data_IF_074423453539
#
_entry.id   IF_074423453539
#
_cell.length_a   1.000
_cell.length_b   1.000
_cell.length_c   1.000
_cell.angle_alpha   90.00
_cell.angle_beta   90.00
_cell.angle_gamma   90.00
#
_symmetry.space_group_name_H-M   'P 1'
#
loop_
_entity.id
_entity.type
_entity.pdbx_description
1 polymer ?
#
# COMPACT_ATOMS: atom_id res chain seq x y z
N UNK A 1 71.45 -35.84 27.56
CA UNK A 1 72.06 -36.26 28.68
C UNK A 1 71.00 -36.96 29.27
N UNK A 2 70.46 -38.48 29.09
CA UNK A 2 70.65 -39.78 30.30
C UNK A 2 69.24 -39.19 31.20
N UNK A 3 68.02 -39.78 31.03
CA UNK A 3 68.38 -41.32 31.41
C UNK A 3 68.04 -40.83 33.65
N UNK A 4 66.39 -41.83 32.99
CA UNK A 4 65.91 -42.86 34.53
C UNK A 4 65.89 -42.44 35.93
N UNK A 5 64.99 -42.81 37.00
CA UNK A 5 64.70 -44.05 36.99
C UNK A 5 63.81 -43.39 38.43
N UNK A 6 62.48 -44.04 38.27
CA UNK A 6 61.78 -45.35 39.19
C UNK A 6 61.85 -44.96 40.73
N UNK A 7 60.59 -45.12 41.46
CA UNK A 7 60.07 -46.45 42.06
C UNK A 7 60.28 -45.74 43.30
N UNK A 8 58.51 -46.16 44.20
CA UNK A 8 58.73 -46.92 45.21
C UNK A 8 57.55 -46.98 46.61
N UNK A 9 56.44 -47.60 46.62
CA UNK A 9 56.22 -47.83 47.90
C UNK A 9 54.71 -47.63 47.78
N UNK A 10 53.79 -48.12 47.87
CA UNK A 10 52.96 -49.38 48.59
C UNK A 10 52.20 -48.97 49.73
N UNK A 11 50.88 -50.02 49.75
CA UNK A 11 50.14 -50.06 51.29
C UNK A 11 49.10 -48.88 51.13
N UNK A 12 47.53 -49.26 51.64
CA UNK A 12 46.83 -50.51 51.68
C UNK A 12 45.41 -50.03 50.85
N UNK A 13 45.12 -51.21 51.01
CA UNK A 13 43.84 -51.44 50.98
C UNK A 13 42.55 -51.14 50.74
N UNK A 14 41.55 -51.35 50.01
CA UNK A 14 39.62 -51.69 50.27
C UNK A 14 39.13 -52.22 48.97
N UNK A 15 38.81 -53.43 49.02
CA UNK A 15 37.89 -54.21 48.08
C UNK A 15 36.92 -53.93 48.21
N UNK A 16 35.86 -53.32 47.40
CA UNK A 16 34.15 -53.43 47.70
C UNK A 16 34.12 -53.62 45.86
N UNK A 17 34.07 -54.57 45.63
CA UNK A 17 33.17 -54.92 44.29
C UNK A 17 31.80 -55.20 44.43
N UNK A 18 30.96 -54.29 43.63
CA UNK A 18 29.77 -54.70 43.25
C UNK A 18 29.39 -54.48 41.91
N UNK A 19 29.11 -55.60 41.53
CA UNK A 19 28.60 -56.19 39.97
C UNK A 19 27.10 -55.26 39.75
N UNK A 20 26.44 -54.86 39.60
CA UNK A 20 25.31 -54.53 39.08
C UNK A 20 25.41 -53.93 37.50
N UNK A 21 25.34 -54.92 36.69
CA UNK A 21 24.62 -55.24 35.30
C UNK A 21 23.27 -54.45 34.72
N UNK A 22 23.23 -53.47 34.20
CA UNK A 22 21.32 -53.10 34.18
C UNK A 22 21.69 -51.94 32.69
N UNK A 23 21.76 -52.44 31.91
CA UNK A 23 20.94 -51.87 30.69
C UNK A 23 21.17 -50.32 30.25
N UNK A 24 21.97 -49.98 29.18
CA UNK A 24 22.34 -48.62 28.34
C UNK A 24 20.97 -48.44 27.63
N UNK A 25 20.21 -48.34 28.20
CA UNK A 25 19.07 -47.45 26.86
C UNK A 25 19.07 -46.14 26.82
N UNK A 26 20.02 -46.01 26.02
CA UNK A 26 20.21 -44.75 25.08
C UNK A 26 18.87 -44.27 25.24
N UNK A 27 18.94 -42.94 24.90
CA UNK A 27 17.92 -41.60 25.08
C UNK A 27 17.95 -41.38 23.88
N UNK A 28 17.47 -42.07 22.85
CA UNK A 28 17.00 -41.54 21.53
C UNK A 28 16.27 -40.22 21.61
N UNK A 29 16.42 -39.15 21.99
CA UNK A 29 15.73 -37.99 21.50
C UNK A 29 15.77 -37.58 19.79
N UNK A 30 14.53 -38.64 19.91
CA UNK A 30 13.95 -38.99 18.63
C UNK A 30 13.26 -37.31 18.84
N UNK A 31 14.23 -36.50 17.83
CA UNK A 31 13.35 -34.69 17.53
C UNK A 31 12.34 -35.22 16.83
N UNK A 32 11.47 -34.43 17.92
CA UNK A 32 9.65 -33.94 17.80
C UNK A 32 10.20 -33.51 16.09
N UNK A 33 9.44 -34.18 15.33
CA UNK A 33 9.35 -33.95 13.90
C UNK A 33 8.72 -32.19 14.00
N UNK A 34 8.48 -31.40 13.46
CA UNK A 34 8.13 -29.69 13.25
C UNK A 34 6.43 -30.62 13.11
N UNK A 35 5.72 -29.81 14.07
CA UNK A 35 4.50 -30.11 14.60
C UNK A 35 3.88 -29.77 12.97
N UNK A 36 3.55 -30.48 11.69
CA UNK A 36 2.40 -30.20 10.66
C UNK A 36 1.75 -29.53 11.35
N UNK A 37 1.55 -28.35 10.48
CA UNK A 37 0.32 -26.81 10.81
C UNK A 37 -0.85 -28.06 10.78
N UNK A 38 -1.66 -27.84 12.02
CA UNK A 38 -2.92 -28.21 11.38
C UNK A 38 -3.58 -27.72 10.59
N UNK A 39 -4.07 -28.99 9.60
CA UNK A 39 -4.36 -28.21 8.05
C UNK A 39 -5.68 -28.86 8.93
N UNK A 40 -7.26 -27.35 8.35
CA UNK A 40 -8.12 -27.31 8.82
C UNK A 40 -9.24 -28.14 7.76
N UNK A 41 -10.41 -28.61 8.27
CA UNK A 41 -11.19 -29.33 7.41
C UNK A 41 -11.28 -29.30 5.87
N UNK A 42 -10.77 -27.65 5.40
CA UNK A 42 -11.02 -27.14 4.22
C UNK A 42 -9.54 -27.35 3.32
N UNK A 43 -8.95 -27.81 4.13
CA UNK A 43 -6.66 -27.73 3.33
C UNK A 43 -6.43 -26.77 3.41
N UNK A 44 -6.70 -25.95 4.43
CA UNK A 44 -5.97 -24.15 4.55
C UNK A 44 -5.50 -24.80 6.31
N UNK A 45 -4.08 -23.72 6.01
CA UNK A 45 -3.38 -23.81 7.57
C UNK A 45 -4.00 -22.82 8.61
N UNK A 46 -4.17 -23.75 9.96
CA UNK A 46 -4.60 -22.79 10.90
C UNK A 46 -4.53 -21.26 10.97
N UNK A 47 -5.51 -20.40 11.14
CA UNK A 47 -5.34 -19.20 11.77
C UNK A 47 -4.41 -18.81 13.06
N UNK A 48 -3.58 -17.44 12.93
CA UNK A 48 -2.70 -17.44 13.92
C UNK A 48 -3.18 -15.81 14.01
N UNK A 49 -4.42 -15.90 15.17
CA UNK A 49 -4.67 -14.62 15.88
C UNK A 49 -3.23 -13.88 16.04
N UNK A 50 -3.33 -12.28 15.88
CA UNK A 50 -1.94 -11.70 15.75
C UNK A 50 -2.35 -10.65 16.71
N UNK A 51 -3.56 -9.97 16.89
CA UNK A 51 -4.27 -9.08 17.66
C UNK A 51 -5.72 -9.27 17.99
N UNK A 52 -6.37 -8.52 18.67
CA UNK A 52 -7.79 -8.19 18.99
C UNK A 52 -8.27 -8.44 17.20
N UNK A 53 -9.15 -8.96 16.51
CA UNK A 53 -10.26 -8.92 15.76
C UNK A 53 -9.36 -8.76 14.58
N UNK A 54 -8.14 -9.52 14.52
CA UNK A 54 -7.16 -9.81 13.59
C UNK A 54 -6.48 -10.69 13.19
N UNK A 55 -6.52 -11.84 12.35
CA UNK A 55 -5.84 -12.87 11.99
C UNK A 55 -4.82 -13.06 10.70
N UNK A 56 -3.99 -13.84 10.72
CA UNK A 56 -3.27 -14.18 9.80
C UNK A 56 -3.07 -15.91 9.87
N UNK A 57 -3.28 -16.06 8.09
CA UNK A 57 -3.51 -17.07 7.53
C UNK A 57 -2.28 -17.49 6.18
N UNK A 58 -1.95 -18.27 6.08
CA UNK A 58 -1.34 -19.05 4.24
C UNK A 58 -1.85 -19.93 3.80
N UNK A 59 -1.76 -20.12 2.65
CA UNK A 59 -2.63 -21.52 1.81
C UNK A 59 -1.71 -21.05 0.26
N UNK A 60 -2.10 -22.38 -0.26
CA UNK A 60 -1.65 -22.81 -1.55
C UNK A 60 -3.10 -22.30 -2.48
N UNK A 61 -2.97 -21.93 -3.62
CA UNK A 61 -4.07 -22.06 -5.07
C UNK A 61 -3.91 -22.50 -6.42
N UNK A 62 -4.03 -23.57 -6.47
CA UNK A 62 -4.26 -24.35 -7.52
C UNK A 62 -4.50 -22.61 -8.78
N UNK A 63 -3.64 -22.64 -9.75
CA UNK A 63 -3.85 -21.90 -10.76
C UNK A 63 -4.15 -22.19 -12.24
N UNK A 64 -3.85 -21.31 -13.08
CA UNK A 64 -3.82 -21.69 -14.97
C UNK A 64 -2.60 -21.57 -15.20
N UNK A 65 -1.52 -20.99 -14.25
CA UNK A 65 -0.02 -21.15 -14.69
C UNK A 65 1.15 -22.01 -13.38
N UNK A 66 0.18 -22.82 -12.67
CA UNK A 66 1.05 -23.27 -11.70
C UNK A 66 0.31 -22.94 -10.38
N UNK A 67 0.71 -23.56 -9.08
CA UNK A 67 0.40 -23.25 -7.92
C UNK A 67 0.85 -21.65 -7.21
N UNK A 68 0.02 -21.14 -6.76
CA UNK A 68 0.32 -19.33 -6.03
C UNK A 68 -0.12 -19.34 -4.82
N UNK A 69 1.12 -18.76 -3.93
CA UNK A 69 0.67 -19.10 -2.25
C UNK A 69 0.11 -17.24 -1.98
N UNK A 70 -1.17 -17.71 -1.21
CA UNK A 70 -1.29 -16.59 -0.75
C UNK A 70 -0.99 -16.39 0.86
N UNK A 71 -0.66 -15.09 1.19
CA UNK A 71 -1.17 -14.64 2.77
C UNK A 71 -2.01 -13.97 2.82
N UNK A 72 -3.27 -13.81 3.99
CA UNK A 72 -4.06 -13.14 4.26
C UNK A 72 -3.94 -12.51 5.48
N UNK A 73 -4.14 -11.45 5.73
CA UNK A 73 -4.60 -10.84 7.06
C UNK A 73 -6.58 -10.67 6.76
N UNK A 74 -7.34 -11.26 7.93
CA UNK A 74 -8.69 -11.26 8.16
C UNK A 74 -8.96 -10.02 9.32
N UNK A 75 -9.61 -9.03 8.82
CA UNK A 75 -9.50 -8.20 10.02
C UNK A 75 -11.15 -7.53 10.18
N UNK A 76 -11.68 -7.75 11.47
CA UNK A 76 -13.07 -7.68 11.98
C UNK A 76 -13.35 -6.57 12.71
N UNK A 77 -14.09 -5.26 11.54
CA UNK A 77 -14.44 -4.17 12.25
C UNK A 77 -15.09 -3.88 12.89
N UNK A 78 -16.20 -5.02 13.61
CA UNK A 78 -16.95 -5.18 14.64
C UNK A 78 -15.94 -4.99 15.91
N UNK A 79 -14.68 -5.32 15.95
CA UNK A 79 -13.83 -5.22 17.03
C UNK A 79 -13.84 -3.74 17.28
N UNK A 80 -14.07 -3.12 18.43
CA UNK A 80 -14.05 -2.18 18.82
C UNK A 80 -12.64 -1.61 18.74
N UNK A 81 -11.60 -2.29 19.09
CA UNK A 81 -10.45 -2.23 19.37
C UNK A 81 -9.53 -2.30 17.97
N UNK A 82 -9.89 -2.86 16.76
CA UNK A 82 -9.33 -2.54 15.40
C UNK A 82 -9.97 -1.55 14.32
N UNK A 83 -9.02 -0.84 13.84
CA UNK A 83 -9.12 -0.08 13.14
C UNK A 83 -7.81 -0.04 11.69
N UNK A 84 -8.60 0.68 10.64
CA UNK A 84 -7.85 0.34 9.45
C UNK A 84 -7.26 1.80 8.89
N UNK A 85 -5.89 1.97 8.76
CA UNK A 85 -6.01 3.65 7.74
C UNK A 85 -4.81 3.31 6.76
N UNK A 86 -4.55 4.51 6.65
CA UNK A 86 -3.57 4.17 4.97
C UNK A 86 -1.71 4.37 5.81
N UNK A 87 -1.17 3.74 4.92
CA UNK A 87 0.22 3.88 5.26
C UNK A 87 1.13 4.57 4.20
N UNK A 88 1.43 5.51 4.60
CA UNK A 88 2.55 6.31 3.81
C UNK A 88 3.22 7.46 4.79
N UNK A 89 4.64 7.75 3.82
CA UNK A 89 5.77 8.44 4.36
C UNK A 89 5.34 9.53 4.81
N UNK A 90 4.35 10.45 5.09
CA UNK A 90 3.74 11.40 5.06
C UNK A 90 4.01 12.06 4.16
N UNK A 91 4.87 11.88 2.87
CA UNK A 91 4.26 13.16 1.47
C UNK A 91 3.79 12.16 0.56
N UNK A 92 3.12 12.60 -0.35
CA UNK A 92 2.36 12.00 -1.69
C UNK A 92 3.36 11.37 -2.74
N UNK A 93 4.51 11.92 -3.08
CA UNK A 93 5.90 11.72 -3.79
C UNK A 93 6.85 10.91 -2.70
N UNK A 94 6.55 10.28 -1.52
CA UNK A 94 7.55 9.71 -1.23
C UNK A 94 7.27 8.40 -1.13
N UNK A 95 8.58 7.46 -1.18
CA UNK A 95 8.29 6.40 -1.09
C UNK A 95 9.16 5.31 0.38
N UNK A 96 8.66 4.55 1.17
CA UNK A 96 9.14 3.14 2.19
C UNK A 96 8.92 2.40 1.90
N UNK A 97 9.51 1.13 1.90
CA UNK A 97 8.99 -0.11 2.70
C UNK A 97 7.81 -0.13 3.08
N UNK A 98 6.53 -1.12 2.74
CA UNK A 98 5.92 -1.66 3.82
C UNK A 98 5.61 -1.51 5.00
N UNK A 99 6.76 -2.70 5.43
CA UNK A 99 7.30 -2.84 6.69
C UNK A 99 7.85 -1.45 7.91
N UNK A 100 8.85 -0.51 6.90
CA UNK A 100 8.84 0.68 7.83
C UNK A 100 7.73 1.93 7.82
N UNK A 101 6.93 1.36 6.69
CA UNK A 101 5.50 2.07 6.88
C UNK A 101 4.97 2.16 8.14
N UNK A 102 4.84 0.00 8.42
CA UNK A 102 3.94 -0.01 9.50
C UNK A 102 4.29 -0.01 10.73
N UNK A 103 5.54 -0.10 10.73
CA UNK A 103 6.65 0.18 12.42
C UNK A 103 6.48 1.58 12.24
N UNK A 104 6.65 2.46 11.55
CA UNK A 104 6.77 4.03 11.85
C UNK A 104 5.38 4.60 12.27
N UNK A 105 3.99 3.58 12.45
CA UNK A 105 3.17 4.22 12.72
C UNK A 105 2.42 3.51 13.98
N UNK A 106 3.20 2.27 14.12
CA UNK A 106 2.67 1.17 14.92
C UNK A 106 1.39 0.35 14.09
N UNK A 107 1.68 -0.15 12.89
CA UNK A 107 0.21 -1.24 12.47
C UNK A 107 0.41 -2.52 13.23
N UNK A 108 -0.62 -3.08 13.49
CA UNK A 108 0.06 -4.71 14.07
C UNK A 108 -0.16 -5.64 12.84
N UNK A 109 -0.57 -4.89 11.48
CA UNK A 109 -0.09 -5.59 9.82
C UNK A 109 -0.35 -4.99 8.76
N UNK A 110 -0.14 -4.91 7.65
CA UNK A 110 -0.75 -4.49 6.47
C UNK A 110 -0.17 -4.91 5.13
N UNK A 111 -0.78 -4.00 4.36
CA UNK A 111 -0.10 -4.43 2.80
C UNK A 111 0.26 -3.53 1.76
N UNK A 112 0.52 -3.36 1.00
CA UNK A 112 1.26 -2.44 -0.01
C UNK A 112 0.08 -1.66 -0.96
N UNK A 113 -0.37 -0.69 -1.43
CA UNK A 113 -1.72 -0.50 -2.19
C UNK A 113 -1.28 -0.07 -3.63
N UNK A 114 -1.30 1.36 -3.69
CA UNK A 114 -2.33 1.55 -4.86
C UNK A 114 -0.98 1.49 -5.92
N UNK A 115 -1.46 1.68 -7.24
CA UNK A 115 -0.40 1.86 -8.59
C UNK A 115 0.15 3.47 -8.27
N UNK A 116 1.43 3.34 -8.98
CA UNK A 116 2.01 4.58 -8.87
C UNK A 116 2.96 4.80 -10.44
N UNK A 117 3.80 6.38 -10.12
CA UNK A 117 4.59 6.98 -11.18
C UNK A 117 5.93 6.35 -10.53
N UNK A 118 6.31 4.74 -10.90
CA UNK A 118 7.56 4.12 -10.22
C UNK A 118 8.65 4.57 -11.06
N UNK A 119 8.33 4.50 -12.29
CA UNK A 119 8.98 4.81 -13.31
C UNK A 119 8.88 6.36 -14.46
N UNK A 120 9.77 6.60 -15.38
CA UNK A 120 9.54 7.98 -16.07
C UNK A 120 10.62 7.72 -17.16
N UNK A 121 10.50 6.94 -18.39
CA UNK A 121 11.34 6.34 -19.67
C UNK A 121 10.39 7.45 -20.79
N UNK A 122 9.34 8.03 -20.93
CA UNK A 122 8.25 8.57 -21.90
C UNK A 122 8.86 10.09 -21.54
N UNK A 123 9.38 10.99 -20.70
CA UNK A 123 9.66 12.29 -20.94
C UNK A 123 10.87 12.59 -20.65
N UNK A 124 12.20 12.65 -21.69
CA UNK A 124 13.44 12.98 -21.31
C UNK A 124 13.79 13.55 -20.01
N UNK A 125 14.13 13.42 -19.09
CA UNK A 125 14.42 14.73 -18.13
C UNK A 125 13.72 15.47 -17.21
N UNK A 126 12.24 14.33 -17.35
CA UNK A 126 11.43 14.24 -16.15
C UNK A 126 11.97 13.08 -15.04
N UNK A 127 11.95 13.06 -13.76
CA UNK A 127 11.90 12.18 -12.62
C UNK A 127 10.72 11.61 -12.52
N UNK A 128 10.75 10.04 -12.19
CA UNK A 128 9.55 9.83 -11.40
C UNK A 128 9.30 9.92 -10.41
N UNK A 129 8.17 10.27 -9.88
CA UNK A 129 7.69 11.04 -8.74
C UNK A 129 7.20 10.22 -7.67
N UNK A 130 7.32 9.09 -8.07
CA UNK A 130 6.97 7.98 -7.15
C UNK A 130 5.07 7.95 -6.72
N UNK A 131 4.64 8.82 -7.00
CA UNK A 131 3.56 9.41 -6.44
C UNK A 131 2.10 8.41 -6.54
N UNK A 132 0.94 8.31 -6.21
CA UNK A 132 0.35 6.81 -6.63
C UNK A 132 -0.51 7.77 -7.70
N UNK A 133 -1.61 6.63 -8.31
CA UNK A 133 -2.73 6.94 -9.03
C UNK A 133 -3.78 7.45 -8.55
N UNK A 134 -4.55 7.05 -7.57
CA UNK A 134 -5.79 7.28 -7.37
C UNK A 134 -5.85 8.49 -5.97
N UNK A 135 -6.72 8.44 -5.83
CA UNK A 135 -7.28 9.33 -4.08
C UNK A 135 -6.41 8.70 -3.12
N UNK A 136 -6.07 9.92 -2.44
CA UNK A 136 -5.57 9.39 -0.88
C UNK A 136 -6.35 10.19 0.34
N UNK A 137 -6.93 9.47 0.79
CA UNK A 137 -7.53 10.39 2.41
C UNK A 137 -7.18 9.22 3.37
N UNK A 138 -6.44 10.33 4.58
CA UNK A 138 -5.90 9.60 5.70
C UNK A 138 -6.39 10.64 6.87
N UNK A 139 -6.69 10.05 7.84
CA UNK A 139 -7.60 10.33 8.88
C UNK A 139 -8.34 11.41 8.59
N UNK A 140 -9.62 10.85 7.63
CA UNK A 140 -10.52 12.07 7.37
C UNK A 140 -9.80 13.45 6.48
N UNK A 141 -8.68 13.60 5.98
CA UNK A 141 -8.23 14.49 5.46
C UNK A 141 -7.64 13.95 3.56
N UNK A 142 -8.72 14.62 3.15
CA UNK A 142 -8.10 14.57 1.15
C UNK A 142 -6.51 14.37 1.09
N UNK A 143 -5.60 13.40 0.62
CA UNK A 143 -4.20 14.22 0.39
C UNK A 143 -3.74 14.51 -0.88
N UNK A 144 -4.68 13.59 -1.77
CA UNK A 144 -4.56 13.62 -3.50
C UNK A 144 -5.30 13.58 -4.35
N UNK A 145 -5.87 13.71 -5.00
CA UNK A 145 -6.85 13.06 -6.11
C UNK A 145 -6.54 12.45 -7.62
N UNK A 146 -7.65 11.72 -8.16
CA UNK A 146 -6.90 11.05 -9.03
C UNK A 146 -6.37 11.44 -10.33
N UNK A 147 -5.50 11.04 -11.11
CA UNK A 147 -4.91 11.48 -12.47
C UNK A 147 -5.63 11.18 -13.11
N UNK A 148 -5.78 11.61 -14.34
CA UNK A 148 -6.35 11.32 -16.05
C UNK A 148 -6.29 9.49 -15.91
N UNK A 149 -7.46 8.67 -16.32
CA UNK A 149 -7.08 7.97 -16.74
C UNK A 149 -5.99 7.18 -17.91
N UNK A 150 -5.93 8.15 -18.83
CA UNK A 150 -4.97 7.21 -19.92
C UNK A 150 -3.53 7.95 -19.53
N UNK A 151 -3.33 8.60 -17.88
CA UNK A 151 -1.81 8.40 -17.31
C UNK A 151 -1.57 7.63 -16.52
N UNK A 152 -2.58 6.99 -16.47
CA UNK A 152 -2.80 5.72 -14.81
C UNK A 152 -1.40 5.04 -15.21
N UNK A 153 -0.82 4.48 -13.75
CA UNK A 153 0.10 3.56 -14.51
C UNK A 153 -0.25 2.01 -13.18
N UNK A 154 -0.34 0.87 -14.37
CA UNK A 154 -0.97 -0.21 -13.93
C UNK A 154 -1.81 -1.34 -15.15
N UNK A 155 -2.32 -2.04 -14.83
CA UNK A 155 -2.70 -3.18 -15.96
C UNK A 155 -4.21 -2.74 -16.32
N UNK A 156 -4.45 -2.55 -17.42
CA UNK A 156 -5.76 -2.39 -18.08
C UNK A 156 -7.00 -2.41 -17.14
N UNK A 157 -7.65 -1.21 -16.86
CA UNK A 157 -8.86 -1.35 -16.25
C UNK A 157 -10.40 -2.37 -16.63
N UNK A 158 -11.29 -2.48 -15.68
CA UNK A 158 -12.32 -2.89 -16.45
C UNK A 158 -13.13 -2.18 -16.98
N UNK A 159 -13.85 -2.25 -18.13
CA UNK A 159 -14.74 -1.51 -19.14
C UNK A 159 -16.13 -0.33 -17.42
N UNK A 160 -15.77 0.66 -17.83
CA UNK A 160 -16.64 1.71 -17.03
C UNK A 160 -15.89 2.33 -15.77
N UNK A 161 -14.73 1.70 -14.84
CA UNK A 161 -13.75 1.76 -14.05
C UNK A 161 -12.58 3.29 -14.32
N UNK A 162 -12.96 3.96 -13.77
CA UNK A 162 -11.83 4.81 -13.68
C UNK A 162 -11.47 4.99 -12.27
N UNK A 163 -9.90 5.83 -12.25
CA UNK A 163 -8.22 6.18 -11.32
C UNK A 163 -9.26 6.59 -9.95
N UNK A 164 -10.90 7.14 -10.19
CA UNK A 164 -11.00 7.75 -9.05
C UNK A 164 -11.32 6.64 -8.24
N UNK A 165 -11.62 5.20 -8.36
CA UNK A 165 -12.21 4.12 -7.66
C UNK A 165 -11.54 3.97 -6.54
N UNK A 166 -11.80 3.67 -5.43
CA UNK A 166 -11.10 3.71 -4.25
C UNK A 166 -11.57 2.55 -3.49
N UNK A 167 -10.82 1.78 -2.48
CA UNK A 167 -11.23 0.99 -1.39
C UNK A 167 -11.04 2.19 0.05
N UNK A 168 -11.72 2.04 0.68
CA UNK A 168 -11.66 2.29 2.05
C UNK A 168 -12.85 2.03 3.15
N UNK A 169 -12.38 2.97 4.59
CA UNK A 169 -13.07 2.62 5.79
C UNK A 169 -13.75 4.04 6.00
N UNK A 170 -14.94 4.51 6.04
CA UNK A 170 -15.80 5.23 6.35
C UNK A 170 -15.63 5.81 7.45
N UNK A 171 -16.02 7.14 7.68
CA UNK A 171 -16.65 7.47 9.41
C UNK A 171 -17.46 6.80 10.48
N UNK A 172 -18.53 5.92 9.57
CA UNK A 172 -19.01 4.56 10.35
C UNK A 172 -18.42 3.62 10.36
N UNK A 173 -17.34 3.03 10.42
CA UNK A 173 -16.26 1.73 10.25
C UNK A 173 -16.84 0.87 9.84
N UNK A 174 -17.03 1.10 8.43
CA UNK A 174 -17.26 -0.01 7.55
C UNK A 174 -16.69 0.43 6.30
N UNK A 175 -15.77 -0.97 5.41
CA UNK A 175 -15.58 -0.83 4.53
C UNK A 175 -16.36 -0.97 3.55
N UNK A 176 -16.04 -0.30 1.83
CA UNK A 176 -16.68 -0.47 1.39
C UNK A 176 -15.41 0.37 -0.38
N UNK A 177 -16.43 -0.56 -1.07
CA UNK A 177 -15.45 0.48 -2.87
C UNK A 177 -16.57 1.71 -3.31
N UNK A 178 -15.94 2.92 -3.14
CA UNK A 178 -16.58 3.99 -4.01
C UNK A 178 -15.67 4.81 -5.05
N UNK A 179 -16.09 5.66 -5.75
CA UNK A 179 -15.54 6.76 -6.49
C UNK A 179 -15.58 8.09 -5.50
N UNK A 180 -13.92 8.38 -5.31
CA UNK A 180 -13.74 9.84 -5.44
C UNK A 180 -13.76 11.09 -6.24
N UNK A 181 -14.51 11.68 -6.36
CA UNK A 181 -14.12 12.84 -7.27
C UNK A 181 -13.43 14.09 -6.48
N UNK A 182 -12.53 15.03 -7.09
CA UNK A 182 -12.13 16.19 -6.89
C UNK A 182 -13.02 17.46 -6.80
N UNK A 183 -13.85 18.26 -6.08
CA UNK A 183 -14.79 19.00 -5.71
C UNK A 183 -13.63 20.53 -5.25
N UNK A 184 -13.20 21.15 -6.07
CA UNK A 184 -12.33 21.87 -5.76
C UNK A 184 -12.33 23.23 -6.43
N UNK A 185 -11.61 24.52 -6.47
CA UNK A 185 -11.91 25.24 -7.03
C UNK A 185 -10.76 26.46 -6.56
N UNK A 186 -10.49 27.77 -7.34
CA UNK A 186 -9.39 28.66 -7.41
C UNK A 186 -10.42 30.12 -7.27
N UNK A 187 -10.10 30.62 -6.21
CA UNK A 187 -11.36 31.86 -6.49
C UNK A 187 -10.10 33.18 -6.20
N UNK A 188 -10.64 34.33 -7.29
CA UNK A 188 -9.45 35.16 -7.61
C UNK A 188 -10.87 36.72 -7.24
N UNK A 189 -10.34 37.90 -7.17
CA UNK A 189 -11.43 38.80 -7.28
C UNK A 189 -11.88 38.64 -8.59
N UNK A 190 -11.51 38.20 -9.40
CA UNK A 190 -12.43 38.29 -11.20
C UNK A 190 -12.73 36.90 -11.61
N UNK A 191 -12.50 35.60 -11.38
CA UNK A 191 -12.24 34.66 -11.67
C UNK A 191 -12.97 33.21 -10.76
N UNK A 192 -13.49 32.58 -10.94
CA UNK A 192 -13.32 31.17 -10.30
C UNK A 192 -13.21 29.69 -10.93
N UNK A 193 -11.73 29.60 -10.94
CA UNK A 193 -11.31 28.41 -11.42
C UNK A 193 -11.45 26.87 -11.22
N UNK A 194 -12.30 25.97 -11.50
CA UNK A 194 -12.30 24.77 -10.99
C UNK A 194 -10.76 23.83 -10.97
N UNK A 195 -10.57 23.51 -9.65
CA UNK A 195 -9.49 22.00 -9.67
C UNK A 195 -9.45 21.36 -10.75
N UNK A 196 -8.55 21.23 -11.33
CA UNK A 196 -8.54 19.51 -12.18
C UNK A 196 -7.92 18.37 -11.33
N UNK A 197 -6.64 19.06 -10.46
CA UNK A 197 -6.24 18.41 -9.80
C UNK A 197 -6.06 18.42 -8.34
N UNK A 198 -5.36 17.49 -7.41
CA UNK A 198 -4.71 17.82 -6.19
C UNK A 198 -3.42 16.67 -5.86
N UNK A 199 -2.24 18.10 -5.60
CA UNK A 199 -1.21 16.94 -5.55
C UNK A 199 -0.86 15.56 -6.63
N UNK A 200 -1.04 15.76 -7.51
CA UNK A 200 -1.11 14.85 -8.49
C UNK A 200 0.21 15.13 -9.67
N UNK A 201 0.40 13.53 -10.18
CA UNK A 201 1.99 13.74 -10.73
C UNK A 201 1.34 13.78 -12.58
N UNK A 202 -0.18 14.17 -12.74
CA UNK A 202 -0.70 14.51 -14.25
C UNK A 202 -2.00 14.76 -13.26
N UNK A 203 -1.94 16.40 -14.73
CA UNK A 203 -2.90 17.09 -14.88
C UNK A 203 -4.06 17.12 -16.05
N UNK A 204 -5.00 17.03 -15.54
CA UNK A 204 -6.07 17.06 -16.84
C UNK A 204 -5.52 18.00 -18.06
N UNK A 205 -5.58 18.33 -19.33
CA UNK A 205 -5.31 19.24 -20.16
C UNK A 205 -5.84 20.24 -20.06
N UNK A 206 -5.37 21.53 -19.94
CA UNK A 206 -6.03 22.66 -19.98
C UNK A 206 -6.40 23.26 -18.57
N UNK A 207 -6.00 22.04 -17.92
CA UNK A 207 -6.38 22.43 -16.10
C UNK A 207 -5.52 23.13 -15.47
N UNK A 208 -6.02 23.72 -14.00
CA UNK A 208 -4.99 24.02 -12.90
C UNK A 208 -4.93 22.97 -11.61
N UNK A 209 -3.74 22.31 -11.26
CA UNK A 209 -3.66 22.10 -10.04
C UNK A 209 -3.20 22.25 -8.74
N UNK A 210 -3.65 21.85 -7.81
CA UNK A 210 -3.11 22.53 -6.49
C UNK A 210 -2.11 21.56 -5.88
N UNK A 211 -0.99 21.88 -5.63
CA UNK A 211 0.22 20.94 -4.60
C UNK A 211 0.18 21.67 -3.50
N UNK A 212 0.14 20.80 -2.33
CA UNK A 212 0.08 21.42 -0.92
C UNK A 212 1.35 20.99 -0.36
N UNK A 213 1.25 21.03 0.98
CA UNK A 213 3.23 20.79 1.94
C UNK A 213 2.70 18.93 1.43
N UNK A 214 1.55 18.59 1.34
CA UNK A 214 1.36 16.77 1.61
C UNK A 214 2.52 16.28 -0.01
N UNK A 215 2.23 17.15 -1.26
CA UNK A 215 3.06 16.94 -2.05
C UNK A 215 4.53 16.00 -1.45
N UNK A 216 5.41 16.70 -1.51
CA UNK A 216 7.00 16.19 -1.16
C UNK A 216 8.01 16.97 -2.34
N UNK A 217 9.10 16.54 -2.08
CA UNK A 217 10.10 17.50 -2.76
C UNK A 217 10.57 17.69 -4.18
N UNK A 218 9.63 16.63 -4.78
CA UNK A 218 9.52 15.99 -6.32
C UNK A 218 9.63 16.89 -7.15
N UNK A 219 9.57 17.04 -8.38
CA UNK A 219 9.48 18.43 -9.56
C UNK A 219 7.86 17.91 -9.76
N UNK A 220 7.13 19.34 -9.89
CA UNK A 220 5.92 19.16 -10.33
C UNK A 220 5.77 19.51 -12.22
N UNK A 221 6.85 19.12 -12.56
CA UNK A 221 6.83 19.31 -14.68
C UNK A 221 5.99 18.17 -14.48
N UNK A 222 5.97 16.41 -13.96
CA UNK A 222 5.54 15.51 -14.26
C UNK A 222 4.06 15.56 -14.86
N UNK A 223 3.23 16.44 -13.67
CA UNK A 223 1.92 17.04 -13.97
C UNK A 223 1.58 17.64 -15.11
N UNK A 224 2.62 18.28 -15.87
CA UNK A 224 2.29 18.59 -17.00
C UNK A 224 2.41 18.07 -18.52
N UNK A 225 2.81 17.00 -18.11
CA UNK A 225 3.34 15.42 -19.44
C UNK A 225 2.04 14.54 -19.59
N UNK A 226 2.27 14.68 -21.11
CA UNK A 226 1.39 13.94 -21.93
C UNK A 226 -0.10 14.30 -21.67
N UNK A 227 -1.14 13.66 -22.48
CA UNK A 227 -2.46 13.90 -22.24
C UNK A 227 -3.36 12.90 -21.42
N UNK A 228 -5.19 13.68 -21.75
CA UNK A 228 -5.50 12.42 -20.63
C UNK A 228 -6.51 11.20 -21.16
N UNK A 229 -5.45 11.11 -22.46
CA UNK A 229 -5.66 9.70 -23.08
C UNK A 229 -4.64 9.12 -23.34
N UNK A 230 -3.54 9.59 -23.31
CA UNK A 230 -1.66 9.00 -23.73
C UNK A 230 -0.75 9.47 -22.94
N UNK A 231 -0.72 8.96 -22.25
CA UNK A 231 0.60 9.14 -20.82
C UNK A 231 1.58 9.17 -21.64
N UNK A 232 2.32 8.67 -22.71
CA UNK A 232 3.43 9.51 -23.24
C UNK A 232 3.65 10.62 -24.31
N UNK A 233 2.71 11.17 -24.42
CA UNK A 233 2.39 12.15 -25.32
C UNK A 233 3.33 13.30 -24.69
N UNK A 234 4.29 14.37 -25.49
CA UNK A 234 5.09 15.31 -24.50
C UNK A 234 4.56 16.07 -23.68
N UNK A 235 5.57 16.67 -22.80
CA UNK A 235 4.75 17.78 -21.52
C UNK A 235 4.33 19.09 -22.52
N UNK A 236 3.69 19.52 -21.71
CA UNK A 236 3.32 21.17 -22.21
C UNK A 236 4.36 22.22 -22.54
N UNK A 237 4.74 22.75 -23.25
CA UNK A 237 5.28 24.25 -23.33
C UNK A 237 4.52 25.36 -22.68
N UNK A 238 3.45 25.20 -22.97
CA UNK A 238 2.46 26.45 -22.08
C UNK A 238 2.48 25.85 -20.26
N UNK A 239 2.93 26.67 -19.55
CA UNK A 239 2.80 25.99 -18.19
C UNK A 239 2.66 27.59 -17.18
N UNK A 240 2.37 27.30 -16.14
CA UNK A 240 2.53 28.81 -15.13
C UNK A 240 2.35 28.20 -13.82
N UNK A 241 3.31 28.27 -12.80
CA UNK A 241 3.23 28.18 -11.47
C UNK A 241 2.98 29.46 -10.42
N UNK A 242 1.70 29.41 -9.67
CA UNK A 242 1.94 30.22 -8.93
C UNK A 242 1.97 30.05 -7.36
N UNK A 243 2.51 30.66 -6.82
CA UNK A 243 2.98 30.09 -4.93
C UNK A 243 1.61 30.96 -4.12
N UNK A 244 0.93 30.65 -3.57
CA UNK A 244 -0.21 31.39 -2.82
C UNK A 244 0.53 31.04 -1.54
N UNK A 245 0.60 31.86 -0.56
CA UNK A 245 0.83 31.62 1.50
C UNK A 245 -0.06 32.98 1.61
N UNK A 246 -0.67 32.11 2.50
CA UNK A 246 -1.57 32.45 3.59
C UNK A 246 -2.87 33.37 2.49
N UNK A 247 -3.19 32.88 1.60
CA UNK A 247 -4.63 33.44 0.59
C UNK A 247 -3.70 34.52 -0.24
N UNK A 248 -2.48 34.85 -0.52
CA UNK A 248 -1.88 35.65 -1.35
C UNK A 248 -0.66 35.34 -2.24
N UNK A 249 -0.70 35.56 -3.33
CA UNK A 249 0.01 35.14 -4.24
C UNK A 249 1.31 35.95 -4.11
N UNK A 250 2.95 35.26 -4.13
CA UNK A 250 3.93 35.45 -3.64
C UNK A 250 5.00 35.55 -4.64
N UNK A 251 5.00 34.14 -5.13
CA UNK A 251 5.67 34.16 -6.37
C UNK A 251 4.61 33.57 -7.93
N UNK A 252 5.55 34.43 -8.87
CA UNK A 252 5.05 33.00 -9.97
C UNK A 252 6.01 33.03 -11.25
N UNK A 253 6.37 31.30 -11.38
CA UNK A 253 7.10 31.57 -12.96
C UNK A 253 6.17 30.33 -14.06
N UNK A 254 7.75 30.70 -14.89
CA UNK A 254 6.73 30.12 -16.06
C UNK A 254 7.03 28.71 -16.44
N UNK A 255 7.60 28.11 -15.71
CA UNK A 255 7.59 26.65 -15.42
C UNK A 255 7.45 25.91 -14.42
N UNK A 256 6.82 24.65 -13.79
CA UNK A 256 6.60 24.16 -12.56
C UNK A 256 8.01 23.86 -11.57
N UNK A 257 8.33 24.22 -10.88
CA UNK A 257 9.40 23.97 -9.93
C UNK A 257 9.57 22.61 -9.27
N UNK A 258 10.87 22.75 -8.33
CA UNK A 258 10.90 21.60 -7.56
C UNK A 258 10.76 21.37 -6.09
N UNK A 259 11.16 21.14 -5.40
CA UNK A 259 11.12 21.74 -3.65
C UNK A 259 9.89 21.18 -2.51
N UNK A 260 10.36 21.45 -1.43
CA UNK A 260 9.12 20.74 -0.53
C UNK A 260 8.44 22.23 -0.73
N UNK A 261 7.15 22.22 -0.40
CA UNK A 261 6.19 23.26 -0.19
C UNK A 261 5.77 24.01 1.45
N UNK A 262 6.10 24.70 1.78
CA UNK A 262 5.36 24.62 3.27
C UNK A 262 4.20 24.85 3.66
N UNK A 263 4.01 24.41 4.80
CA UNK A 263 2.77 24.90 5.66
C UNK A 263 2.26 25.73 5.47
N UNK A 264 0.94 26.14 5.14
CA UNK A 264 -0.01 27.48 4.50
C UNK A 264 0.28 27.74 3.21
N UNK A 265 1.14 27.18 2.68
CA UNK A 265 1.50 27.18 0.70
C UNK A 265 0.89 26.41 0.35
N UNK A 266 -0.09 26.91 -0.64
CA UNK A 266 -0.44 26.23 -1.93
C UNK A 266 0.20 26.67 -3.23
N UNK A 267 1.16 25.71 -4.35
CA UNK A 267 1.61 25.84 -5.48
C UNK A 267 0.04 25.53 -6.26
N UNK A 268 -0.42 26.64 -7.44
CA UNK A 268 -0.58 26.07 -8.27
C UNK A 268 -0.06 25.77 -9.27
N UNK A 269 -0.70 24.95 -10.16
CA UNK A 269 0.55 24.50 -11.78
C UNK A 269 -0.62 24.25 -12.11
N UNK A 270 -0.46 25.53 -13.53
CA UNK A 270 -1.89 25.36 -14.79
C UNK A 270 -0.99 25.29 -16.08
N UNK A 271 -1.50 24.51 -16.59
CA UNK A 271 -1.30 23.48 -18.43
C UNK A 271 -2.15 24.32 -19.47
N UNK A 272 -1.64 24.82 -20.39
CA UNK A 272 -2.74 25.21 -22.03
C UNK A 272 -3.84 26.36 -21.19
N UNK A 273 -4.39 26.04 -21.11
CA UNK A 273 -5.59 26.90 -20.71
C UNK A 273 -5.71 27.60 -19.43
N UNK A 274 -5.20 26.63 -18.08
CA UNK A 274 -5.37 26.83 -17.28
C UNK A 274 -3.65 27.86 -16.38
N UNK A 275 -2.92 27.62 -17.14
CA UNK A 275 -1.30 28.36 -17.45
C UNK A 275 -1.95 29.92 -17.71
N UNK A 276 -2.58 29.94 -18.62
CA UNK A 276 -3.07 31.47 -19.08
C UNK A 276 -4.07 32.16 -18.39
N UNK A 277 -4.55 31.19 -17.39
CA UNK A 277 -5.65 31.79 -16.37
C UNK A 277 -4.61 32.26 -15.17
N UNK A 278 -3.72 31.29 -14.76
CA UNK A 278 -2.73 31.69 -13.57
C UNK A 278 -1.69 32.61 -14.24
N UNK A 279 -1.28 33.37 -15.49
CA UNK A 279 -0.72 34.18 -15.79
C UNK A 279 -0.98 35.25 -15.31
N UNK A 280 -2.72 36.14 -14.96
CA UNK A 280 -3.23 36.99 -15.09
C UNK A 280 -3.18 37.52 -13.23
N UNK A 281 -2.44 36.30 -12.48
CA UNK A 281 -2.12 36.66 -11.13
C UNK A 281 -1.38 37.41 -10.76
N UNK A 282 -1.09 38.71 -10.13
CA UNK A 282 0.34 39.41 -9.68
C UNK A 282 0.62 38.93 -8.10
N UNK A 283 1.91 39.04 -7.44
CA UNK A 283 2.16 39.13 -6.51
C UNK A 283 1.31 39.98 -5.52
N UNK A 284 0.58 39.74 -4.43
CA UNK A 284 -0.34 40.37 -3.52
C UNK A 284 -1.72 39.81 -3.95
N UNK A 285 -1.69 39.32 -5.31
CA UNK A 285 -3.51 39.46 -4.85
C UNK A 285 -3.78 38.58 -4.34
N UNK A 286 -5.33 38.04 -3.38
CA UNK A 286 -6.14 37.60 -3.25
C UNK A 286 -6.61 36.58 -3.96
N UNK A 287 -5.87 35.43 -3.67
CA UNK A 287 -6.59 33.50 -3.93
C UNK A 287 -6.75 33.16 -3.24
N UNK A 288 -7.91 32.47 -2.95
CA UNK A 288 -8.77 31.57 -1.99
C UNK A 288 -8.34 29.92 -2.62
N UNK A 289 -8.06 29.45 -2.34
CA UNK A 289 -7.82 27.75 -2.76
C UNK A 289 -8.78 26.85 -1.97
N UNK A 290 -9.74 25.99 -2.31
CA UNK A 290 -10.94 25.24 -1.65
C UNK A 290 -10.66 23.97 -2.49
N UNK A 291 -10.59 22.87 -1.59
CA UNK A 291 -10.43 21.77 -2.49
C UNK A 291 -11.29 20.28 -1.29
N UNK A 292 -11.87 19.44 -1.68
CA UNK A 292 -12.37 18.61 -1.00
C UNK A 292 -12.73 16.74 -1.96
N UNK A 293 -12.76 15.93 -1.37
CA UNK A 293 -12.81 14.63 -2.19
C UNK A 293 -14.31 14.24 -1.77
N UNK A 294 -15.02 13.95 -2.98
CA UNK A 294 -16.22 13.97 -2.48
C UNK A 294 -16.65 12.67 -2.62
N UNK A 295 -17.22 11.70 -2.43
CA UNK A 295 -17.61 9.92 -2.76
C UNK A 295 -18.94 10.34 -3.58
N UNK A 296 -18.74 9.55 -4.17
CA UNK A 296 -20.00 9.71 -5.78
C UNK A 296 -21.25 8.93 -5.10
N UNK A 297 -20.77 7.47 -4.66
CA UNK A 297 -22.13 6.51 -4.40
C UNK A 297 -22.58 6.52 -3.27
N UNK A 298 -21.55 6.55 -2.03
CA UNK A 298 -22.08 6.31 -0.73
C UNK A 298 -22.19 7.71 -0.04
N UNK A 299 -21.77 8.61 -0.47
CA UNK A 299 -21.96 9.70 0.18
C UNK A 299 -21.91 10.05 1.58
N UNK A 300 -20.44 9.05 1.79
CA UNK A 300 -19.94 8.87 3.14
C UNK A 300 -18.43 9.53 3.22
N UNK A 301 -18.39 10.44 4.22
CA UNK A 301 -16.78 10.81 4.35
C UNK A 301 -15.91 8.81 4.69
N UNK A 302 -14.88 9.55 4.01
CA UNK A 302 -13.78 8.42 4.39
C UNK A 302 -13.19 8.70 5.13
N UNK A 303 -12.51 7.80 6.22
CA UNK A 303 -11.87 8.10 6.99
C UNK A 303 -10.38 7.86 6.50
N UNK A 304 -9.67 6.44 5.36
CA UNK A 304 -9.00 6.45 5.20
C UNK A 304 -9.87 6.23 3.56
N UNK A 305 -8.98 5.74 2.35
CA UNK A 305 -9.19 5.62 1.22
C UNK A 305 -7.55 5.91 0.05
N UNK A 306 -7.83 4.55 -0.56
CA UNK A 306 -6.61 4.74 -1.51
C UNK A 306 -7.20 3.94 -2.75
N UNK A 307 -6.58 4.16 -3.87
CA UNK A 307 -6.51 3.96 -5.40
C UNK A 307 -6.28 2.60 -5.50
N UNK A 308 -6.08 1.69 -6.51
CA UNK A 308 -6.59 0.43 -7.12
C UNK A 308 -7.80 0.35 -8.50
N UNK A 309 -8.30 -0.96 -8.52
CA UNK A 309 -9.97 -0.59 -9.05
C UNK A 309 -10.75 -2.11 -8.79
N UNK A 310 -11.65 -2.37 -8.59
CA UNK A 310 -12.45 -3.14 -8.92
C UNK A 310 -12.14 -4.63 -9.62
N UNK A 311 -12.44 -5.48 -8.46
CA UNK A 311 -12.22 -7.11 -9.28
C UNK A 311 -13.78 -7.94 -8.99
N UNK A 312 -14.29 -7.39 -7.72
CA UNK A 312 -15.50 -8.40 -7.34
C UNK A 312 -16.22 -6.78 -7.08
N UNK A 313 -18.01 -7.20 -6.96
CA UNK A 313 -19.04 -6.51 -6.93
C UNK A 313 -20.14 -7.41 -6.87
N UNK A 314 -21.04 -6.97 -5.73
CA UNK A 314 -21.84 -7.71 -5.13
C UNK A 314 -22.16 -9.37 -5.41
N UNK A 315 -20.63 -9.96 -5.11
CA UNK A 315 -20.38 -11.26 -5.10
C UNK A 315 -20.31 -11.51 -6.23
N UNK A 316 -20.00 -10.81 -7.40
CA UNK A 316 -19.75 -11.23 -8.59
C UNK A 316 -18.07 -10.37 -9.56
N UNK A 317 -17.67 -11.09 -10.39
CA UNK A 317 -16.26 -10.45 -10.73
C UNK A 317 -16.93 -9.87 -11.88
N UNK A 318 -16.16 -8.69 -12.00
CA UNK A 318 -16.53 -7.51 -13.12
C UNK A 318 -16.45 -8.50 -14.37
N UNK A 319 -17.35 -7.71 -15.48
CA UNK A 319 -16.56 -7.75 -16.81
C UNK A 319 -15.68 -7.51 -17.01
N UNK A 320 -15.07 -8.57 -18.21
CA UNK A 320 -13.69 -7.89 -18.94
C UNK A 320 -12.35 -7.92 -17.98
N UNK A 321 -12.45 -8.65 -16.40
CA UNK A 321 -10.82 -9.49 -15.89
C UNK A 321 -10.10 -9.98 -16.79
N UNK A 322 -8.84 -9.80 -16.81
CA UNK A 322 -7.65 -10.64 -17.44
C UNK A 322 -7.89 -12.24 -17.28
N UNK A 323 -7.95 -12.66 -18.01
CA UNK A 323 -7.78 -14.42 -17.27
C UNK A 323 -7.00 -15.09 -18.35
N UNK A 324 -5.51 -14.31 -18.66
CA UNK A 324 -4.25 -14.65 -18.83
C UNK A 324 -2.81 -14.43 -18.61
N UNK A 325 -3.25 -13.13 -17.92
CA UNK A 325 -1.99 -12.13 -17.49
C UNK A 325 -1.62 -12.92 -16.17
N UNK A 326 -0.80 -13.73 -15.82
CA UNK A 326 -0.55 -14.18 -14.59
C UNK A 326 0.55 -13.32 -13.83
N UNK A 327 0.40 -12.98 -12.40
CA UNK A 327 1.65 -12.02 -12.07
C UNK A 327 1.26 -12.09 -10.16
N UNK A 328 2.34 -12.08 -9.45
CA UNK A 328 1.95 -11.91 -7.86
C UNK A 328 1.23 -10.50 -8.02
N UNK A 329 0.63 -11.11 -6.82
CA UNK A 329 -0.89 -9.80 -7.10
C UNK A 329 -0.90 -9.22 -5.48
N UNK A 330 -1.69 -7.93 -5.08
CA UNK A 330 -2.02 -8.04 -4.03
C UNK A 330 -3.28 -7.54 -4.42
N UNK A 331 -4.38 -7.45 -3.68
CA UNK A 331 -5.61 -7.63 -3.13
C UNK A 331 -6.25 -7.24 -1.93
N UNK A 332 -7.94 -6.98 -1.67
CA UNK A 332 -8.46 -6.60 -0.46
C UNK A 332 -9.63 -6.92 -1.07
N UNK A 333 -10.30 -7.61 -0.07
CA UNK A 333 -11.80 -8.32 -0.12
C UNK A 333 -12.17 -7.65 1.00
N UNK A 334 -14.20 -6.98 0.90
CA UNK A 334 -14.86 -6.84 1.60
C UNK A 334 -15.74 -7.77 1.71
N UNK A 335 -16.19 -8.02 2.99
CA UNK A 335 -17.36 -9.48 3.39
C UNK A 335 -18.19 -8.43 4.85
N UNK A 336 -18.77 -9.43 4.63
CA UNK A 336 -20.36 -9.19 5.57
C UNK A 336 -20.76 -7.41 6.06
N UNK A 337 -21.23 -7.05 4.54
CA UNK A 337 -21.20 -5.29 4.88
C UNK A 337 -20.57 -4.72 5.09
N UNK A 338 -19.66 -4.25 4.67
CA UNK A 338 -18.50 -3.71 5.36
C UNK A 338 -17.53 -3.63 6.89
N UNK A 339 -18.21 -5.10 7.14
CA UNK A 339 -17.55 -5.23 8.98
C UNK A 339 -16.73 -5.98 8.96
N UNK A 340 -16.13 -6.54 7.58
CA UNK A 340 -14.91 -7.26 7.67
C UNK A 340 -13.96 -7.18 6.47
N UNK A 341 -12.53 -7.03 6.45
CA UNK A 341 -11.79 -6.90 5.61
C UNK A 341 -10.74 -7.99 5.01
N UNK A 342 -10.53 -8.48 4.26
CA UNK A 342 -9.64 -9.45 3.96
C UNK A 342 -8.56 -8.96 3.19
N UNK A 343 -7.02 -9.25 3.34
CA UNK A 343 -5.71 -8.10 3.14
C UNK A 343 -5.24 -9.87 2.27
N UNK A 344 -4.93 -9.77 0.91
CA UNK A 344 -4.45 -10.40 0.16
C UNK A 344 -2.97 -10.06 -0.28
N UNK A 345 -2.07 -11.00 -0.11
CA UNK A 345 -0.70 -10.68 -0.73
C UNK A 345 -0.10 -12.21 -1.36
N UNK A 346 0.50 -12.37 -2.53
CA UNK A 346 0.81 -13.18 -3.17
C UNK A 346 2.39 -13.39 -3.03
N UNK A 347 2.75 -14.56 -2.81
CA UNK A 347 4.05 -15.03 -2.49
C UNK A 347 4.73 -15.07 -3.91
N UNK A 348 5.86 -14.09 -3.95
CA UNK A 348 6.93 -14.29 -5.04
C UNK A 348 8.51 -14.68 -5.12
N UNK A 349 8.48 -15.71 -4.35
CA UNK A 349 9.44 -17.00 -4.27
C UNK A 349 9.17 -17.61 -5.35
N UNK A 350 10.73 -18.08 -5.87
CA UNK A 350 10.93 -19.18 -7.24
C UNK A 350 9.52 -19.86 -7.33
N UNK A 351 9.18 -20.88 -6.66
CA UNK A 351 7.95 -21.48 -6.42
C UNK A 351 6.99 -20.94 -6.51
N UNK A 352 6.42 -19.82 -5.87
CA UNK A 352 5.09 -19.73 -6.41
C UNK A 352 4.98 -18.35 -7.24
N UNK A 353 6.14 -17.74 -7.52
CA UNK A 353 6.11 -16.39 -8.76
C UNK A 353 5.21 -16.11 -9.85
N UNK A 354 4.82 -17.31 -10.60
CA UNK A 354 3.54 -17.85 -11.41
C UNK A 354 2.41 -16.37 -10.51
N UNK A 355 2.36 -16.69 -9.79
CA UNK A 355 0.69 -15.77 -9.15
C UNK A 355 -0.61 -16.06 -9.44
N UNK A 356 -1.49 -15.25 -9.60
CA UNK A 356 -2.47 -15.16 -10.23
C UNK A 356 -2.73 -14.35 -11.26
N UNK A 357 -4.15 -14.61 -11.80
CA UNK A 357 -4.76 -13.49 -13.14
C UNK A 357 -5.45 -13.18 -12.44
N UNK A 358 -5.90 -11.64 -12.80
CA UNK A 358 -7.00 -10.81 -12.64
C UNK A 358 -8.49 -11.77 -11.97
N UNK A 359 -8.96 -12.19 -13.05
CA UNK A 359 -9.99 -13.31 -13.13
C UNK A 359 -9.49 -14.24 -11.97
N UNK A 360 -8.71 -14.70 -11.45
CA UNK A 360 -8.59 -15.64 -10.66
C UNK A 360 -8.31 -14.92 -9.46
N UNK A 361 -7.43 -14.04 -8.96
CA UNK A 361 -7.85 -12.81 -8.01
C UNK A 361 -9.08 -12.40 -7.17
N UNK A 362 -10.05 -12.43 -8.21
CA UNK A 362 -11.54 -12.28 -7.77
C UNK A 362 -12.27 -13.50 -7.35
N UNK A 363 -12.28 -14.71 -8.03
CA UNK A 363 -12.33 -15.99 -7.53
C UNK A 363 -11.74 -16.39 -5.97
N UNK A 364 -10.88 -15.81 -5.78
CA UNK A 364 -9.92 -15.98 -4.58
C UNK A 364 -11.08 -15.60 -3.48
N UNK A 365 -10.63 -14.19 -3.93
CA UNK A 365 -11.38 -13.21 -3.03
C UNK A 365 -13.20 -13.35 -2.35
N UNK A 366 -13.77 -14.24 -3.53
CA UNK A 366 -15.00 -14.59 -3.26
C UNK A 366 -15.01 -15.60 -2.31
N UNK A 367 -13.88 -16.51 -2.78
CA UNK A 367 -14.10 -18.01 -1.78
C UNK A 367 -13.63 -17.68 -0.53
N UNK A 368 -13.06 -16.57 0.10
CA UNK A 368 -12.36 -16.33 0.89
C UNK A 368 -13.81 -15.13 2.08
N UNK A 369 -14.70 -15.67 1.00
CA UNK A 369 -16.13 -14.66 1.68
C UNK A 369 -16.24 -13.03 0.98
N UNK A 370 -15.82 -12.81 0.41
CA UNK A 370 -16.10 -10.97 -0.11
C UNK A 370 -16.92 -11.01 -1.03
N UNK A 371 -18.04 -10.08 -1.19
CA UNK A 371 -18.45 -9.70 -2.00
C UNK A 371 -17.97 -8.34 -2.89
N UNK A 372 -17.60 -7.76 -2.03
CA UNK A 372 -16.64 -6.78 -3.03
C UNK A 372 -15.37 -7.10 -2.78
N UNK A 373 -14.52 -6.90 -3.83
CA UNK A 373 -12.88 -6.92 -3.99
C UNK A 373 -11.98 -5.95 -4.85
N UNK A 374 -11.23 -5.51 -4.54
CA UNK A 374 -10.11 -4.52 -5.00
C UNK A 374 -8.90 -5.09 -5.69
N UNK A 375 -8.76 -5.07 -6.89
CA UNK A 375 -6.74 -5.08 -7.29
C UNK A 375 -6.01 -4.03 -6.58
N UNK A 376 -4.93 -4.01 -5.86
CA UNK A 376 -3.72 -3.41 -5.82
C UNK A 376 -2.36 -3.38 -6.67
N UNK A 377 -1.40 -2.88 -6.34
CA UNK A 377 -0.50 -2.84 -7.24
C UNK A 377 0.23 -4.00 -6.76
N UNK A 378 0.94 -4.81 -7.93
CA UNK A 378 1.76 -6.25 -7.64
C UNK A 378 2.95 -6.37 -8.08
N UNK A 379 3.27 -7.68 -8.34
CA UNK A 379 5.03 -7.44 -9.62
C UNK A 379 5.64 -7.70 -7.91
N UNK A 380 6.72 -6.51 -7.77
CA UNK A 380 7.69 -6.64 -6.93
C UNK A 380 7.36 -5.69 -5.71
N UNK A 381 5.95 -5.12 -5.73
CA UNK A 381 5.08 -3.95 -4.43
C UNK A 381 4.61 -5.37 -3.62
N UNK A 382 4.26 -6.67 -4.13
CA UNK A 382 3.27 -7.56 -3.39
C UNK A 382 4.23 -7.45 -2.13
N UNK A 383 3.43 -7.04 -1.27
CA UNK A 383 4.30 -7.16 0.48
C UNK A 383 3.12 -7.02 1.37
N UNK A 384 2.98 -8.12 2.18
CA UNK A 384 2.20 -8.50 3.49
C UNK A 384 3.18 -8.65 4.70
N UNK A 385 2.94 -7.67 5.63
CA UNK A 385 3.63 -7.60 6.81
C UNK A 385 3.00 -7.77 8.10
N UNK A 386 2.67 -8.34 9.56
CA UNK A 386 2.44 -8.22 10.11
C UNK A 386 3.12 -9.30 11.61
N UNK A 387 2.84 -8.34 13.16
CA UNK A 387 3.26 -8.66 13.39
C UNK A 387 3.30 -10.32 14.20
N UNK A 388 4.71 -10.43 15.13
CA UNK A 388 4.90 -11.84 15.40
C UNK A 388 4.66 -12.16 16.79
N UNK A 389 4.09 -11.38 17.19
CA UNK A 389 3.37 -11.89 18.38
C UNK A 389 2.37 -11.29 18.83
N UNK A 390 1.11 -12.29 19.79
CA UNK A 390 -0.13 -11.58 20.83
C UNK A 390 -0.27 -10.38 21.66
N UNK A 391 1.29 -10.29 21.46
CA UNK A 391 1.24 -9.49 22.91
C UNK A 391 2.28 -8.26 22.65
N UNK A 392 1.73 -6.84 22.38
CA UNK A 392 2.72 -6.19 21.77
C UNK A 392 2.12 -4.78 22.40
N UNK A 393 2.47 -4.89 24.34
CA UNK A 393 2.79 -3.49 24.50
C UNK A 393 3.93 -2.78 23.86
N UNK A 394 4.08 -1.67 23.79
CA UNK A 394 5.23 -1.10 22.53
C UNK A 394 5.87 -0.10 23.46
N UNK A 395 7.02 -0.52 23.16
CA UNK A 395 8.05 1.17 23.59
C UNK A 395 7.88 1.74 21.83
N UNK A 396 8.11 2.70 21.69
CA UNK A 396 8.00 3.59 20.44
C UNK A 396 9.49 3.52 19.29
N UNK A 397 9.49 2.55 17.97
CA UNK A 397 10.89 2.83 17.81
C UNK A 397 10.98 1.66 17.69
N UNK A 398 10.44 0.05 18.29
CA UNK A 398 10.68 -1.13 17.83
C UNK A 398 10.30 -1.58 16.91
N UNK A 399 11.12 -2.61 16.15
CA UNK A 399 10.66 -3.41 14.75
C UNK A 399 10.00 -4.57 15.43
N UNK A 400 8.07 -4.33 15.05
CA UNK A 400 6.95 -4.97 15.68
C UNK A 400 6.26 -5.83 14.32
N UNK A 401 6.74 -5.42 13.21
CA UNK A 401 6.02 -6.49 12.13
C UNK A 401 7.43 -6.91 11.48
N UNK A 402 6.92 -8.05 10.77
CA UNK A 402 7.37 -8.81 9.31
C UNK A 402 7.22 -9.46 7.94
N UNK A 403 7.46 -9.02 7.31
CA UNK A 403 7.35 -9.54 6.09
C UNK A 403 6.94 -10.73 5.92
N UNK A 404 5.62 -11.41 5.55
CA UNK A 404 4.88 -12.90 5.65
C UNK A 404 5.48 -13.58 4.25
N UNK A 405 5.40 -12.69 2.77
CA UNK A 405 5.11 -13.25 1.74
C UNK A 405 7.11 -13.16 1.09
N UNK A 406 7.02 -13.53 0.41
CA UNK A 406 8.09 -13.14 -0.26
C UNK A 406 8.42 -12.22 -1.92
N UNK A 407 8.72 -10.80 -1.32
CA UNK A 407 8.78 -9.98 -2.70
C UNK A 407 9.81 -10.54 -3.65
N UNK A 408 8.67 -10.16 -5.23
CA UNK A 408 9.39 -10.87 -6.11
C UNK A 408 10.37 -10.73 -6.67
N UNK A 409 10.78 -9.55 -6.11
CA UNK A 409 11.89 -8.88 -6.55
C UNK A 409 12.70 -8.72 -6.09
N UNK A 410 13.02 -10.27 -5.00
CA UNK A 410 14.22 -10.20 -3.95
C UNK A 410 14.28 -9.55 -2.11
N UNK A 411 14.02 -7.99 -2.94
CA UNK A 411 13.83 -7.26 -1.60
C UNK A 411 12.92 -6.47 -1.34
N UNK A 412 12.24 -6.00 -0.55
CA UNK A 412 10.99 -4.89 -0.39
C UNK A 412 10.78 -4.00 -0.98
N UNK A 413 10.03 -3.42 -1.90
CA UNK A 413 10.16 -2.21 -2.75
C UNK A 413 9.58 -1.11 -2.11
N UNK A 414 10.08 0.08 -1.63
CA UNK A 414 9.62 0.89 -1.68
C UNK A 414 7.95 1.39 -2.68
N UNK A 415 7.00 1.59 -1.99
CA UNK A 415 6.00 1.77 -2.51
C UNK A 415 5.17 3.17 -1.76
N UNK A 416 4.50 3.98 -2.10
CA UNK A 416 3.87 5.38 -1.67
C UNK A 416 2.64 5.10 -0.77
N UNK A 417 2.02 4.11 -0.38
CA UNK A 417 1.13 4.15 0.13
C UNK A 417 0.69 2.62 0.74
N UNK A 418 0.19 2.01 1.21
CA UNK A 418 -0.85 0.73 1.62
C UNK A 418 -1.67 0.93 2.71
N UNK A 419 -2.50 -0.54 3.06
CA UNK A 419 -3.20 -0.58 4.10
C UNK A 419 -2.53 -1.17 5.32
N UNK A 420 -3.34 -0.04 6.46
CA UNK A 420 -2.28 -0.52 7.37
C UNK A 420 -3.37 -0.91 8.66
N UNK A 421 -3.26 -1.82 9.15
CA UNK A 421 -4.19 -2.86 10.32
C UNK A 421 -3.97 -2.38 12.01
N UNK A 422 -4.64 -1.46 12.72
CA UNK A 422 -4.08 -1.36 13.97
C UNK A 422 -5.15 -1.97 14.73
N UNK A 423 -4.40 -2.48 16.12
CA UNK A 423 -5.26 -2.60 17.55
C UNK A 423 -4.65 -2.24 18.37
N UNK A 424 -5.63 -1.74 19.18
CA UNK A 424 -5.90 -1.59 20.50
C UNK A 424 -5.44 -3.18 21.78
N UNK A 425 -4.65 -2.99 22.54
CA UNK A 425 -4.30 -4.18 23.48
C UNK A 425 -5.77 -4.15 24.53
#
# INVERSE_FOLDING_TARGET
MTRQTQHGGRFRTALALISTLGTLAGAALTGAAPASGAVGEDGRAAATRIAPGVEYRHFDIPASRGTARAHVLDVDLRDPRTRVGLLYPGKVAARAPVSALADGVGAVGGINGDFFNITETQHPGVEATGAPVGPMVANGRPLKAAVPDGQRFGPAMPPGVTTRAVLGVGADRRARLDDLALDGEVRTRQTRLPLGGLNQYALPVGSVGAFTSDWGAVSRVRATCGTDTSRGAPCSADTHEVTVRHGRVVESAGTPGSGPITRDTTVLVGREAGAQELRKLSAGDRVQVRHRLVAAGSRVPFRFALGGYPVLRNGAPLPGLDPTTSAVRTAAGIADGGRRLVLLSLDGSPEFRTGLTIAEVAQTLRGLGATEGFSLDGGGSSTLVSATSTLVARAPGAEAVTVRNNPSGGVERPVPNGIGVFSRA
#
